data_IF_325621871369
#
_entry.id   IF_325621871369
#
_cell.length_a   1.000
_cell.length_b   1.000
_cell.length_c   1.000
_cell.angle_alpha   90.00
_cell.angle_beta   90.00
_cell.angle_gamma   90.00
#
_symmetry.space_group_name_H-M   'P 1'
#
loop_
_entity.id
_entity.type
_entity.pdbx_description
1 polymer ?
#
# COMPACT_ATOMS: atom_id res chain seq x y z
N UNK A 1 28.05 13.96 -10.63
CA UNK A 1 27.18 13.36 -10.57
C UNK A 1 26.70 13.19 -8.41
N UNK A 2 25.55 14.46 -7.88
CA UNK A 2 25.33 14.46 -6.72
C UNK A 2 23.70 13.91 -6.91
N UNK A 3 23.97 12.55 -7.03
CA UNK A 3 22.72 11.59 -6.85
C UNK A 3 22.68 11.34 -6.05
N UNK A 4 21.58 11.06 -4.89
CA UNK A 4 21.04 9.99 -3.66
C UNK A 4 21.63 8.77 -3.98
N UNK A 5 22.26 8.05 -3.37
CA UNK A 5 23.16 6.68 -3.39
C UNK A 5 21.75 5.72 -2.78
N UNK A 6 21.97 4.19 -3.76
CA UNK A 6 21.21 3.09 -3.19
C UNK A 6 22.45 2.55 -2.10
N UNK A 7 22.19 1.94 -0.94
CA UNK A 7 23.49 1.36 -0.03
C UNK A 7 23.01 -0.44 0.11
N UNK A 8 23.79 -1.10 -0.83
CA UNK A 8 23.53 -2.63 -0.56
C UNK A 8 23.41 -3.08 1.24
N UNK A 9 22.57 -3.70 1.42
CA UNK A 9 22.40 -4.79 2.73
C UNK A 9 22.55 -6.16 2.71
N UNK A 10 23.61 -6.80 2.94
CA UNK A 10 24.45 -8.61 2.66
C UNK A 10 23.66 -8.53 3.65
N UNK A 11 22.90 -8.18 4.84
CA UNK A 11 22.18 -9.05 5.91
C UNK A 11 20.65 -9.03 5.84
N UNK A 12 20.18 -8.49 4.75
CA UNK A 12 18.83 -8.76 3.99
C UNK A 12 18.40 -10.29 4.66
N UNK A 13 17.23 -10.44 5.02
CA UNK A 13 16.86 -11.55 5.77
C UNK A 13 15.56 -11.33 4.62
N UNK A 14 15.47 -12.99 4.17
CA UNK A 14 13.78 -12.80 3.12
C UNK A 14 12.46 -12.73 3.97
N UNK A 15 11.68 -12.20 3.51
CA UNK A 15 10.08 -11.91 4.18
C UNK A 15 9.61 -13.14 4.42
N UNK A 16 8.94 -13.58 5.24
CA UNK A 16 7.77 -14.99 5.51
C UNK A 16 6.52 -14.50 6.04
N UNK A 17 5.20 -14.85 5.67
CA UNK A 17 3.91 -14.23 6.41
C UNK A 17 3.39 -15.33 6.19
N UNK A 18 1.78 -14.95 6.01
CA UNK A 18 0.59 -15.74 6.19
C UNK A 18 -0.51 -14.29 6.06
N UNK A 19 -1.81 -15.10 4.84
CA UNK A 19 -2.83 -14.20 4.68
C UNK A 19 -4.03 -15.03 4.96
N UNK A 20 -4.91 -14.67 5.31
CA UNK A 20 -6.43 -14.84 5.37
C UNK A 20 -7.34 -13.84 5.11
N UNK A 21 -8.03 -14.36 3.90
CA UNK A 21 -9.74 -13.36 3.66
C UNK A 21 -11.15 -14.42 4.03
N UNK A 22 -11.49 -13.83 4.24
CA UNK A 22 -13.08 -13.84 4.19
C UNK A 22 -14.08 -13.53 3.75
N UNK A 23 -14.55 -13.67 2.39
CA UNK A 23 -15.74 -12.72 1.60
C UNK A 23 -17.14 -13.47 1.28
N UNK A 24 -18.05 -12.42 0.95
CA UNK A 24 -19.10 -13.00 0.05
C UNK A 24 -19.56 -12.07 -0.74
N UNK A 25 -19.75 -12.94 -2.13
CA UNK A 25 -20.24 -12.63 -3.54
C UNK A 25 -21.85 -13.04 -3.16
N UNK A 26 -22.19 -11.72 -3.77
CA UNK A 26 -23.60 -12.01 -4.31
C UNK A 26 -24.08 -11.12 -5.53
N UNK A 27 -24.76 -11.84 -5.98
CA UNK A 27 -25.54 -11.93 -7.20
C UNK A 27 -26.82 -10.59 -6.98
N UNK A 28 -27.13 -9.30 -7.20
CA UNK A 28 -27.99 -8.29 -7.36
C UNK A 28 -28.42 -8.08 -7.66
N UNK A 29 -29.88 -7.73 -8.63
CA UNK A 29 -30.59 -7.20 -9.57
C UNK A 29 -31.38 -5.81 -9.01
N UNK A 30 -31.40 -5.14 -10.00
CA UNK A 30 -32.50 -4.04 -9.20
C UNK A 30 -32.76 -3.60 -10.63
N UNK A 31 -34.23 -2.94 -11.08
CA UNK A 31 -34.75 -3.66 -12.40
C UNK A 31 -34.15 -3.65 -13.85
N UNK A 32 -33.79 -3.60 -14.70
CA UNK A 32 -32.99 -3.93 -15.82
C UNK A 32 -31.44 -4.19 -15.51
N UNK A 33 -30.88 -3.28 -14.74
CA UNK A 33 -29.50 -3.43 -13.95
C UNK A 33 -29.26 -5.00 -13.09
N UNK A 34 -28.31 -5.79 -13.46
CA UNK A 34 -27.59 -7.04 -12.90
C UNK A 34 -26.44 -6.83 -12.60
N UNK A 35 -26.05 -7.63 -11.40
CA UNK A 35 -24.67 -7.54 -11.16
C UNK A 35 -23.89 -8.25 -10.08
N UNK A 36 -22.83 -7.98 -10.00
CA UNK A 36 -22.60 -8.68 -8.07
C UNK A 36 -22.20 -7.48 -7.04
N UNK A 37 -22.11 -8.11 -6.13
CA UNK A 37 -21.67 -7.36 -4.38
C UNK A 37 -20.47 -8.07 -4.04
N UNK A 38 -19.48 -7.80 -4.25
CA UNK A 38 -18.75 -8.71 -3.42
C UNK A 38 -17.62 -7.44 -2.38
N UNK A 39 -18.25 -8.14 -0.86
CA UNK A 39 -17.03 -8.13 -0.05
C UNK A 39 -16.68 -8.94 0.42
N UNK A 40 -15.15 -8.48 1.12
CA UNK A 40 -13.93 -9.29 1.66
C UNK A 40 -13.61 -8.48 2.85
N UNK A 41 -12.80 -9.53 3.87
CA UNK A 41 -12.16 -8.65 4.84
C UNK A 41 -10.82 -9.43 5.05
N UNK A 42 -9.99 -8.94 5.21
CA UNK A 42 -8.46 -9.82 4.96
C UNK A 42 -7.79 -9.35 6.32
N UNK A 43 -6.69 -10.01 6.41
CA UNK A 43 -5.41 -10.14 7.23
C UNK A 43 -4.49 -10.76 6.89
N UNK A 44 -3.13 -10.18 6.93
CA UNK A 44 -2.08 -10.42 6.62
C UNK A 44 -1.07 -10.10 7.41
N UNK A 45 -0.17 -11.10 8.09
CA UNK A 45 1.17 -10.52 9.10
C UNK A 45 2.31 -11.23 7.83
N UNK A 46 3.46 -10.32 8.35
CA UNK A 46 5.17 -10.27 7.72
C UNK A 46 5.75 -10.63 9.10
N UNK A 47 6.54 -11.34 9.21
CA UNK A 47 7.60 -11.48 9.86
C UNK A 47 9.25 -11.13 8.92
N UNK A 48 10.00 -10.20 9.85
CA UNK A 48 11.02 -10.00 8.66
C UNK A 48 10.30 -8.72 7.42
N UNK A 49 9.58 -8.53 7.33
CA UNK A 49 9.24 -6.87 6.39
C UNK A 49 10.14 -6.49 5.73
N UNK A 50 10.32 -6.53 4.52
CA UNK A 50 11.44 -5.47 3.54
C UNK A 50 10.83 -4.32 3.15
N UNK A 51 11.73 -3.37 3.76
CA UNK A 51 11.29 -1.90 3.50
C UNK A 51 12.62 -1.02 2.57
N UNK A 52 11.72 -0.28 1.86
CA UNK A 52 12.97 0.66 1.39
C UNK A 52 13.22 1.82 1.88
N UNK A 53 14.04 2.30 3.03
CA UNK A 53 13.93 3.83 3.68
C UNK A 53 15.03 4.44 3.64
N UNK A 54 14.54 5.66 3.94
CA UNK A 54 15.82 6.75 3.40
C UNK A 54 16.26 6.98 4.86
N UNK A 55 17.98 7.43 4.75
CA UNK A 55 18.51 7.55 6.14
C UNK A 55 19.96 7.31 5.55
N UNK A 56 20.50 7.63 6.50
CA UNK A 56 22.12 8.09 6.84
C UNK A 56 23.05 6.76 7.07
N UNK A 57 23.30 5.98 5.58
CA UNK A 57 23.51 4.69 5.15
C UNK A 57 25.07 4.31 5.58
N UNK A 58 25.77 5.59 4.55
CA UNK A 58 26.96 5.90 4.05
C UNK A 58 28.09 6.49 5.64
N UNK A 59 29.09 6.38 5.41
CA UNK A 59 30.14 7.26 6.47
C UNK A 59 30.14 8.78 5.92
N UNK A 60 30.01 9.60 6.61
CA UNK A 60 30.40 11.20 6.85
C UNK A 60 30.98 11.85 5.46
N UNK A 61 31.71 10.70 5.05
CA UNK A 61 32.57 10.91 4.26
C UNK A 61 32.89 10.58 2.66
N UNK A 62 31.43 10.23 2.37
CA UNK A 62 30.49 10.06 1.05
C UNK A 62 29.63 10.92 0.46
N UNK A 63 29.45 11.34 -0.74
CA UNK A 63 28.54 12.38 -0.65
C UNK A 63 27.50 12.68 -0.22
N UNK A 64 27.20 13.97 0.13
CA UNK A 64 25.43 14.30 1.32
C UNK A 64 25.62 13.87 2.61
N UNK A 65 26.79 13.20 2.87
CA UNK A 65 27.03 12.84 4.40
C UNK A 65 26.78 11.63 3.96
N UNK A 66 26.81 10.68 3.55
CA UNK A 66 26.07 9.32 3.54
C UNK A 66 24.24 9.07 3.31
N UNK A 67 23.64 9.80 2.82
CA UNK A 67 22.73 9.42 2.82
C UNK A 67 22.09 9.47 1.83
N UNK A 68 21.08 8.20 1.96
CA UNK A 68 20.30 7.89 1.06
C UNK A 68 19.26 6.72 1.24
N UNK A 69 19.44 5.44 0.21
CA UNK A 69 18.12 4.64 -0.04
C UNK A 69 18.65 3.13 0.52
N UNK A 70 18.28 2.39 1.34
CA UNK A 70 18.57 1.18 2.05
C UNK A 70 17.66 0.10 1.62
N UNK A 71 17.26 -1.18 1.35
CA UNK A 71 16.50 -2.12 1.66
C UNK A 71 16.80 -2.83 3.30
N UNK A 72 15.71 -3.04 4.28
CA UNK A 72 16.35 -2.97 5.47
C UNK A 72 14.97 -4.11 5.80
N UNK A 73 14.99 -4.92 6.87
CA UNK A 73 14.19 -5.72 7.31
C UNK A 73 13.78 -4.60 8.50
N UNK A 74 12.42 -4.43 8.50
CA UNK A 74 11.22 -3.25 9.93
C UNK A 74 10.95 -4.43 10.94
N UNK A 75 11.08 -5.47 11.07
CA UNK A 75 10.49 -6.91 11.96
C UNK A 75 9.32 -7.18 11.43
N UNK A 76 8.22 -7.10 12.39
CA UNK A 76 6.76 -7.92 12.67
C UNK A 76 5.82 -6.71 12.07
N UNK A 77 5.04 -7.64 10.96
CA UNK A 77 3.96 -6.22 10.59
C UNK A 77 2.77 -7.08 9.87
N UNK A 78 1.74 -6.11 10.37
CA UNK A 78 0.16 -6.37 10.10
C UNK A 78 -0.36 -5.58 9.31
N UNK A 79 -1.55 -5.91 7.98
CA UNK A 79 -2.30 -4.84 7.30
C UNK A 79 -3.46 -6.01 7.43
N UNK A 80 -4.30 -5.26 8.20
CA UNK A 80 -5.85 -5.62 7.88
C UNK A 80 -6.60 -4.69 6.82
N UNK A 81 -7.99 -5.46 6.45
CA UNK A 81 -8.74 -4.17 5.44
C UNK A 81 -10.30 -5.15 5.15
N UNK A 82 -10.55 -4.14 4.50
CA UNK A 82 -12.14 -4.63 3.78
C UNK A 82 -11.92 -4.14 2.40
N UNK A 83 -12.55 -4.77 1.79
CA UNK A 83 -12.68 -4.43 0.27
C UNK A 83 -14.00 -4.58 -0.16
N UNK A 84 -14.68 -4.09 -0.99
CA UNK A 84 -16.03 -3.92 -1.44
C UNK A 84 -16.10 -3.65 -2.75
N UNK A 85 -16.60 -4.59 -3.62
CA UNK A 85 -16.23 -4.41 -4.88
C UNK A 85 -18.05 -4.25 -5.74
N UNK A 86 -18.37 -3.86 -6.44
CA UNK A 86 -19.43 -3.60 -7.46
C UNK A 86 -19.12 -3.94 -8.65
N UNK A 87 -19.81 -4.93 -9.45
CA UNK A 87 -19.72 -5.35 -11.09
C UNK A 87 -20.72 -5.06 -12.15
N UNK A 88 -21.32 -5.02 -12.78
CA UNK A 88 -22.78 -5.13 -13.68
C UNK A 88 -23.04 -4.26 -14.58
N UNK A 89 -23.79 -4.73 -15.36
CA UNK A 89 -24.38 -4.11 -16.32
C UNK A 89 -26.04 -3.88 -16.50
N UNK A 90 -26.47 -2.97 -17.44
CA UNK A 90 -28.15 -2.73 -17.38
C UNK A 90 -28.44 -2.52 -18.50
N UNK A 91 -29.67 -2.65 -18.99
CA UNK A 91 -30.27 -1.39 -20.03
C UNK A 91 -31.11 -0.27 -19.66
N UNK A 92 -30.94 0.67 -19.79
CA UNK A 92 -31.99 2.11 -19.90
C UNK A 92 -32.87 1.77 -20.70
N UNK A 93 -32.92 1.29 -21.87
CA UNK A 93 -33.68 1.07 -22.24
C UNK A 93 -32.95 0.44 -23.71
N UNK A 94 -34.14 -0.23 -24.67
CA UNK A 94 -33.60 -1.07 -26.15
C UNK A 94 -32.20 -0.53 -26.82
N UNK A 95 -31.61 0.72 -26.67
CA UNK A 95 -30.18 1.03 -27.09
C UNK A 95 -29.42 1.80 -26.55
N UNK A 96 -30.04 1.54 -25.17
CA UNK A 96 -28.72 2.14 -24.13
C UNK A 96 -28.18 1.30 -22.95
N UNK A 97 -27.20 0.46 -22.86
CA UNK A 97 -26.66 0.02 -21.73
C UNK A 97 -25.21 0.90 -20.84
N UNK A 98 -25.77 0.49 -19.58
CA UNK A 98 -24.49 1.11 -18.66
C UNK A 98 -23.73 -0.18 -18.07
N UNK A 99 -22.64 -0.06 -18.27
CA UNK A 99 -21.44 -0.97 -17.25
C UNK A 99 -20.75 -0.15 -16.68
N UNK A 100 -20.97 -0.85 -15.15
CA UNK A 100 -20.06 -0.02 -14.19
C UNK A 100 -19.51 -1.11 -13.29
N UNK A 101 -17.82 -0.86 -13.28
CA UNK A 101 -17.06 -1.23 -12.17
C UNK A 101 -16.34 -0.42 -11.17
N UNK A 102 -17.16 -0.59 -9.92
CA UNK A 102 -16.85 -0.04 -8.84
C UNK A 102 -16.36 -0.59 -7.76
N UNK A 103 -14.59 -0.42 -7.30
CA UNK A 103 -13.97 -1.07 -5.78
C UNK A 103 -13.55 -0.09 -4.93
N UNK A 104 -13.95 -0.40 -3.29
CA UNK A 104 -13.16 0.77 -2.55
C UNK A 104 -12.48 -0.36 -1.83
N UNK A 105 -11.18 -0.06 -1.24
CA UNK A 105 -10.27 -0.92 -0.42
C UNK A 105 -9.96 0.20 0.70
N UNK A 106 -10.51 -0.52 1.96
CA UNK A 106 -9.91 0.19 3.19
C UNK A 106 -8.89 -0.87 3.29
N UNK A 107 -7.41 -0.45 4.30
CA UNK A 107 -6.75 -0.86 4.50
C UNK A 107 -5.87 -0.26 6.14
N UNK A 108 -5.32 -0.83 6.74
CA UNK A 108 -4.90 -0.64 8.34
C UNK A 108 -3.68 -1.24 8.17
N UNK A 109 -2.24 -0.90 7.86
CA UNK A 109 -1.26 -1.25 7.90
C UNK A 109 -0.39 -0.41 9.02
N UNK A 110 -0.06 -1.64 9.92
CA UNK A 110 0.80 -1.41 10.84
C UNK A 110 1.81 -2.15 11.31
N UNK A 111 3.06 -1.53 11.85
CA UNK A 111 4.32 -2.11 12.66
C UNK A 111 4.15 -3.26 13.84
N UNK A 112 3.93 -4.10 14.38
CA UNK A 112 3.66 -4.66 15.75
C UNK A 112 5.04 -4.40 16.45
N UNK A 113 5.94 -4.20 16.35
CA UNK A 113 7.37 -3.82 16.43
C UNK A 113 7.57 -2.48 15.90
N UNK A 114 7.07 -0.97 16.74
CA UNK A 114 7.46 0.42 15.94
C UNK A 114 8.80 0.91 17.09
N UNK A 115 9.00 0.17 18.58
CA UNK A 115 9.95 0.32 18.86
C UNK A 115 11.56 -0.56 19.03
N UNK A 116 11.15 -1.53 17.78
CA UNK A 116 12.35 -1.95 17.60
C UNK A 116 13.83 -1.71 16.65
N UNK A 117 14.95 -1.29 17.04
CA UNK A 117 15.60 -0.93 15.88
C UNK A 117 16.03 -2.05 14.75
N UNK A 118 15.64 -1.45 13.74
CA UNK A 118 15.84 -1.67 12.37
C UNK A 118 16.93 -1.99 11.17
N UNK A 119 17.62 -1.18 11.52
CA UNK A 119 19.15 -0.19 11.26
C UNK A 119 19.52 0.90 12.40
N UNK A 120 20.90 1.16 11.53
CA UNK A 120 22.30 1.64 12.76
C UNK A 120 22.71 2.34 12.12
N UNK A 121 22.46 3.84 12.69
CA UNK A 121 23.47 4.28 11.89
C UNK A 121 24.90 4.58 12.44
N UNK A 122 26.08 4.31 11.60
CA UNK A 122 27.44 3.85 12.21
C UNK A 122 28.36 5.36 11.82
N UNK A 123 29.10 5.67 12.50
CA UNK A 123 29.80 7.01 11.96
C UNK A 123 30.97 6.53 12.92
N UNK A 124 32.26 6.43 12.14
CA UNK A 124 34.14 6.56 12.28
C UNK A 124 33.98 4.64 12.96
N UNK A 125 32.85 3.71 13.14
CA UNK A 125 33.28 2.54 13.65
C UNK A 125 32.04 2.35 14.42
N UNK A 126 31.82 4.01 14.97
CA UNK A 126 30.66 3.18 16.41
C UNK A 126 28.69 3.37 15.87
N UNK A 127 28.36 3.01 16.27
CA UNK A 127 26.61 3.18 16.11
C UNK A 127 26.59 4.16 17.08
N UNK A 128 26.07 5.13 16.15
CA UNK A 128 25.55 6.92 17.09
C UNK A 128 24.13 6.44 17.38
N UNK A 129 23.23 6.07 16.59
CA UNK A 129 22.04 5.74 16.48
C UNK A 129 21.28 4.83 16.19
N UNK A 130 19.88 4.55 16.62
CA UNK A 130 19.42 3.41 16.15
C UNK A 130 18.33 4.13 15.02
N UNK A 131 17.97 3.35 14.31
CA UNK A 131 16.80 3.55 13.65
C UNK A 131 15.28 2.70 13.98
N UNK A 132 14.46 3.27 14.29
CA UNK A 132 12.89 2.77 14.63
C UNK A 132 11.68 3.54 14.21
N UNK A 133 10.96 2.63 14.09
CA UNK A 133 9.46 3.40 13.36
C UNK A 133 9.26 4.34 14.13
N UNK A 134 9.55 4.78 15.28
CA UNK A 134 9.20 5.87 16.50
C UNK A 134 10.33 6.85 16.02
N UNK A 135 11.49 6.60 15.54
CA UNK A 135 12.07 7.63 15.39
C UNK A 135 12.74 8.16 14.00
N UNK A 136 12.24 7.67 13.42
CA UNK A 136 12.46 7.34 11.61
C UNK A 136 11.40 7.48 10.84
N UNK A 137 9.95 7.83 11.37
CA UNK A 137 8.72 7.99 10.52
C UNK A 137 7.85 9.25 11.42
N UNK A 138 7.13 9.94 10.47
CA UNK A 138 6.20 10.95 10.47
C UNK A 138 4.65 10.24 11.42
N UNK A 139 4.50 8.95 11.54
CA UNK A 139 3.36 8.63 12.11
C UNK A 139 4.07 6.93 11.88
N UNK A 140 3.94 6.48 13.58
CA UNK A 140 4.86 5.52 13.60
C UNK A 140 3.75 4.37 14.06
N UNK A 141 2.18 4.61 13.37
CA UNK A 141 0.75 4.00 13.95
C UNK A 141 0.84 2.98 12.52
N UNK A 142 1.27 3.74 11.59
CA UNK A 142 1.08 3.11 10.29
C UNK A 142 2.74 2.40 9.68
N UNK A 143 2.68 1.88 8.36
CA UNK A 143 3.36 1.67 7.91
C UNK A 143 3.53 2.84 6.33
N UNK A 144 5.20 2.94 6.37
CA UNK A 144 5.50 4.17 5.58
C UNK A 144 4.98 3.96 3.99
N UNK A 145 4.78 4.83 3.40
CA UNK A 145 4.25 5.16 1.81
C UNK A 145 2.68 3.91 1.63
N UNK A 146 2.28 3.86 2.35
CA UNK A 146 1.09 2.83 2.01
C UNK A 146 -0.57 4.23 2.04
N UNK A 147 -1.27 3.87 1.48
CA UNK A 147 -2.20 4.53 1.46
C UNK A 147 -3.37 3.84 2.38
N UNK A 148 -4.27 4.40 2.34
CA UNK A 148 -5.00 3.56 3.89
C UNK A 148 -6.56 3.22 2.88
N UNK A 149 -6.97 4.56 2.30
CA UNK A 149 -8.42 4.62 1.44
C UNK A 149 -7.64 4.22 0.12
N UNK A 150 -8.27 4.12 -0.59
CA UNK A 150 -8.60 3.26 -2.55
C UNK A 150 -9.75 2.86 -2.63
N UNK A 151 -10.10 4.07 -4.10
CA UNK A 151 -11.74 3.98 -4.72
C UNK A 151 -11.27 3.70 -5.81
N UNK A 152 -12.16 2.81 -6.44
CA UNK A 152 -11.80 3.40 -8.33
C UNK A 152 -13.26 2.98 -8.97
N UNK A 153 -13.85 3.76 -9.95
CA UNK A 153 -14.87 3.84 -10.45
C UNK A 153 -14.99 3.76 -11.96
N UNK A 154 -15.53 3.23 -12.44
CA UNK A 154 -15.18 2.79 -13.98
C UNK A 154 -16.74 2.73 -14.61
N UNK A 155 -16.84 3.76 -15.38
CA UNK A 155 -18.12 3.76 -15.93
C UNK A 155 -18.34 3.98 -17.74
N UNK A 156 -19.14 2.98 -18.44
CA UNK A 156 -19.48 2.90 -19.39
C UNK A 156 -20.84 3.08 -20.15
N UNK A 157 -21.34 4.17 -20.83
CA UNK A 157 -22.79 4.20 -21.43
C UNK A 157 -22.53 3.67 -23.12
N UNK A 158 -23.32 2.47 -23.27
CA UNK A 158 -23.24 2.19 -24.85
C UNK A 158 -24.58 2.31 -25.51
N UNK A 159 -24.38 3.58 -26.19
CA UNK A 159 -25.38 3.71 -27.37
C UNK A 159 -25.32 3.01 -28.90
N UNK A 160 -26.66 2.56 -28.83
CA UNK A 160 -26.44 1.48 -30.28
C UNK A 160 -24.48 0.59 -30.79
N UNK A 161 -23.77 1.86 -31.77
CA UNK A 161 -22.64 1.26 -31.43
C UNK A 161 -21.62 2.00 -30.95
N UNK A 162 -22.18 3.09 -30.60
CA UNK A 162 -20.90 3.99 -29.86
C UNK A 162 -20.79 4.14 -28.21
N UNK A 163 -19.92 4.30 -27.69
CA UNK A 163 -19.36 3.96 -26.53
C UNK A 163 -18.98 4.98 -26.33
N UNK A 164 -19.09 5.25 -24.54
CA UNK A 164 -18.16 6.32 -23.68
C UNK A 164 -18.34 6.01 -22.64
N UNK A 165 -16.44 5.56 -22.38
CA UNK A 165 -16.30 5.23 -20.89
C UNK A 165 -15.71 6.64 -20.43
N UNK A 166 -15.38 5.98 -18.34
CA UNK A 166 -14.86 7.31 -17.41
C UNK A 166 -14.53 6.27 -16.44
N UNK A 167 -13.07 6.66 -16.30
CA UNK A 167 -12.52 6.17 -14.97
C UNK A 167 -12.32 7.13 -14.13
N UNK A 168 -12.08 6.92 -12.78
CA UNK A 168 -12.26 7.73 -11.65
C UNK A 168 -11.39 6.88 -10.62
N UNK A 169 -10.20 7.24 -10.08
CA UNK A 169 -9.58 6.73 -9.24
C UNK A 169 -9.30 7.85 -8.03
N UNK A 170 -9.35 7.49 -7.13
CA UNK A 170 -9.04 7.96 -5.61
C UNK A 170 -7.76 7.42 -4.94
N UNK A 171 -7.01 7.48 -4.75
CA UNK A 171 -6.22 6.92 -3.39
C UNK A 171 -5.93 8.56 -2.49
N UNK A 172 -6.08 7.95 -0.92
CA UNK A 172 -5.26 9.04 0.27
C UNK A 172 -3.99 9.40 0.10
N UNK A 173 -4.11 10.35 1.29
CA UNK A 173 -2.55 10.54 1.66
C UNK A 173 -1.56 9.77 2.13
N UNK A 174 -0.38 9.28 2.05
CA UNK A 174 0.50 8.56 2.53
C UNK A 174 0.72 9.41 4.35
N UNK A 175 -0.02 9.04 5.43
CA UNK A 175 -0.20 9.50 6.72
C UNK A 175 1.83 9.21 7.24
N UNK A 176 2.42 8.42 6.44
CA UNK A 176 3.97 7.62 7.12
C UNK A 176 4.59 7.72 6.31
N UNK A 177 5.87 8.69 6.38
CA UNK A 177 6.73 8.63 5.17
C UNK A 177 8.26 9.00 6.25
N UNK A 178 9.35 8.59 5.36
CA UNK A 178 10.86 9.06 6.28
C UNK A 178 10.97 10.16 7.20
N UNK A 179 11.52 10.61 7.63
CA UNK A 179 10.94 11.58 8.53
C UNK A 179 13.01 11.92 9.02
#
# INVERSE_FOLDING_TARGET
QSGLEIYPNPDLKPESGWSTEIGIKQGIKFGNWMGYLDVAAFLMQYDDMMEFTFGQWGGSNKPLGGVGFKSVNVGKTQISGIEISLSGQGKINDNVTINILAGYTYMNPISLSPNDPYAYQIQWGDTVSEYTYNNSSSDSTVLKYRYQHIAKIDAEIVYKKLSIGTSFRYNDFMRNIDY
#
